data_IF_807738688682
#
_entry.id   IF_807738688682
#
_cell.length_a   1.000
_cell.length_b   1.000
_cell.length_c   1.000
_cell.angle_alpha   90.00
_cell.angle_beta   90.00
_cell.angle_gamma   90.00
#
_symmetry.space_group_name_H-M   'P 1'
#
loop_
_entity.id
_entity.type
_entity.pdbx_description
1 polymer ?
#
# COMPACT_ATOMS: atom_id res chain seq x y z
N UNK A 1 8.29 43.94 -42.36
CA UNK A 1 7.85 43.52 -40.99
C UNK A 1 6.64 42.86 -40.46
N UNK A 2 6.56 41.49 -40.50
CA UNK A 2 5.63 40.35 -40.82
C UNK A 2 4.90 40.27 -39.22
N UNK A 3 4.04 40.77 -38.93
CA UNK A 3 3.75 40.01 -37.49
C UNK A 3 3.68 38.97 -37.20
N UNK A 4 4.50 38.24 -36.57
CA UNK A 4 3.86 36.70 -36.54
C UNK A 4 2.79 36.55 -35.25
N UNK A 5 1.34 35.86 -35.50
CA UNK A 5 0.58 35.85 -34.33
C UNK A 5 1.25 35.15 -33.20
N UNK A 6 1.07 35.47 -31.72
CA UNK A 6 1.30 34.27 -31.11
C UNK A 6 0.80 32.92 -31.16
N UNK A 7 1.93 31.93 -31.27
CA UNK A 7 1.15 30.49 -31.14
C UNK A 7 0.79 29.94 -29.95
N UNK A 8 -0.02 31.06 -29.23
CA UNK A 8 0.18 30.65 -28.26
C UNK A 8 -1.50 29.78 -27.76
N UNK A 9 -2.14 29.55 -28.61
CA UNK A 9 -3.27 28.34 -29.05
C UNK A 9 -2.26 26.72 -28.58
N UNK A 10 -1.14 27.15 -27.68
CA UNK A 10 -0.89 25.77 -27.81
C UNK A 10 -1.51 25.26 -26.67
N UNK A 11 -2.16 24.48 -27.68
CA UNK A 11 -3.03 22.73 -27.02
C UNK A 11 -2.66 23.19 -25.36
N UNK A 12 -4.30 23.29 -24.96
CA UNK A 12 -4.48 22.77 -23.61
C UNK A 12 -4.98 21.33 -23.69
N UNK A 13 -3.79 20.63 -22.99
CA UNK A 13 -4.21 19.37 -23.37
C UNK A 13 -5.52 18.79 -22.53
N UNK A 14 -6.28 18.83 -23.26
CA UNK A 14 -7.72 18.48 -22.71
C UNK A 14 -8.01 17.40 -21.36
N UNK A 15 -7.88 17.61 -20.60
CA UNK A 15 -8.08 16.16 -19.48
C UNK A 15 -8.58 14.67 -19.86
N UNK A 16 -9.39 15.09 -20.82
CA UNK A 16 -10.01 14.10 -21.36
C UNK A 16 -8.93 12.80 -22.34
N UNK A 17 -7.72 13.72 -22.51
CA UNK A 17 -6.58 12.98 -23.68
C UNK A 17 -5.13 11.98 -22.46
N UNK A 18 -4.94 13.42 -21.13
CA UNK A 18 -4.09 12.65 -20.44
C UNK A 18 -4.82 11.34 -19.37
N UNK A 19 -5.76 10.89 -19.47
CA UNK A 19 -6.45 9.72 -18.87
C UNK A 19 -5.82 8.19 -19.03
N UNK A 20 -5.75 8.44 -20.60
CA UNK A 20 -5.43 6.97 -21.10
C UNK A 20 -3.86 7.05 -21.57
N UNK A 21 -3.24 7.77 -21.35
CA UNK A 21 -1.79 8.01 -21.40
C UNK A 21 -1.34 8.00 -19.48
N UNK A 22 -1.96 8.03 -19.08
CA UNK A 22 -1.92 7.68 -17.46
C UNK A 22 -2.08 6.28 -17.51
N UNK A 23 -3.30 5.84 -17.57
CA UNK A 23 -2.91 4.52 -17.57
C UNK A 23 -2.38 3.16 -18.55
N UNK A 24 -1.60 4.00 -19.83
CA UNK A 24 -0.68 3.16 -20.25
C UNK A 24 0.56 3.10 -19.51
N UNK A 25 0.90 4.39 -19.42
CA UNK A 25 1.95 4.63 -18.27
C UNK A 25 1.99 3.87 -16.67
N UNK A 26 0.65 3.82 -16.28
CA UNK A 26 0.88 2.69 -14.93
C UNK A 26 0.68 1.83 -15.30
N UNK A 27 0.42 1.41 -16.68
CA UNK A 27 1.13 -0.40 -17.03
C UNK A 27 2.73 -0.55 -16.93
N UNK A 28 3.28 0.12 -17.31
CA UNK A 28 4.65 0.28 -17.52
C UNK A 28 5.39 0.07 -15.93
N UNK A 29 5.19 1.53 -15.58
CA UNK A 29 5.33 1.67 -13.84
C UNK A 29 5.16 0.34 -13.00
N UNK A 30 4.27 0.03 -13.02
CA UNK A 30 3.55 -1.64 -12.40
C UNK A 30 4.57 -2.39 -12.54
N UNK A 31 4.88 -2.85 -14.19
CA UNK A 31 5.77 -4.08 -14.20
C UNK A 31 6.95 -3.28 -13.63
N UNK A 32 7.54 -2.06 -13.52
CA UNK A 32 8.52 -1.60 -12.65
C UNK A 32 9.06 -1.76 -11.47
N UNK A 33 7.59 -1.67 -10.82
CA UNK A 33 7.57 -1.81 -9.54
C UNK A 33 7.55 -3.50 -9.18
N UNK A 34 6.81 -4.03 -9.62
CA UNK A 34 6.86 -5.82 -9.45
C UNK A 34 8.28 -6.63 -9.37
N UNK A 35 8.59 -6.22 -11.24
CA UNK A 35 9.86 -6.14 -11.22
C UNK A 35 11.59 -5.56 -10.49
N UNK A 36 10.99 -5.08 -9.66
CA UNK A 36 12.07 -4.15 -8.77
C UNK A 36 12.81 -5.23 -7.99
N UNK A 37 13.95 -5.84 -7.84
CA UNK A 37 14.61 -6.58 -6.69
C UNK A 37 14.31 -6.85 -5.95
N UNK A 38 14.38 -5.32 -5.13
CA UNK A 38 13.66 -5.17 -3.49
C UNK A 38 12.48 -5.46 -3.72
N UNK A 39 11.59 -5.77 -4.42
CA UNK A 39 10.08 -5.73 -4.61
C UNK A 39 9.82 -7.55 -4.12
N UNK A 40 10.77 -7.90 -5.53
CA UNK A 40 10.77 -9.80 -5.44
C UNK A 40 11.76 -10.04 -4.42
N UNK A 41 12.71 -9.87 -3.38
CA UNK A 41 12.81 -10.17 -2.38
C UNK A 41 11.79 -9.85 -1.14
N UNK A 42 11.11 -8.98 -1.44
CA UNK A 42 10.18 -9.04 -0.32
C UNK A 42 8.96 -10.14 -0.55
N UNK A 43 8.45 -10.21 -1.85
CA UNK A 43 8.09 -11.07 -2.15
C UNK A 43 8.30 -12.59 -2.03
N UNK A 44 9.50 -12.48 -2.21
CA UNK A 44 10.28 -14.28 -1.73
C UNK A 44 10.58 -14.73 -0.59
N UNK A 45 10.63 -13.49 0.23
CA UNK A 45 10.80 -13.71 1.83
C UNK A 45 9.15 -13.65 2.35
N UNK A 46 7.83 -13.25 2.27
CA UNK A 46 6.77 -13.26 2.00
C UNK A 46 6.58 -14.97 2.14
N UNK A 47 6.85 -15.63 0.67
CA UNK A 47 6.48 -17.39 -0.21
C UNK A 47 7.09 -17.59 1.05
N UNK A 48 8.23 -17.58 1.57
CA UNK A 48 9.26 -18.19 2.30
C UNK A 48 8.85 -18.42 3.52
N UNK A 49 8.04 -17.31 4.22
CA UNK A 49 7.16 -17.29 5.64
C UNK A 49 6.13 -18.14 5.24
N UNK A 50 5.28 -18.21 3.94
CA UNK A 50 4.17 -18.67 3.75
C UNK A 50 4.24 -20.07 4.35
N UNK A 51 5.63 -20.81 3.12
CA UNK A 51 5.84 -22.24 3.07
C UNK A 51 6.58 -22.59 4.73
N UNK A 52 6.72 -21.79 5.27
CA UNK A 52 7.91 -22.17 6.45
C UNK A 52 6.56 -22.44 7.79
N UNK A 53 5.65 -21.51 7.60
CA UNK A 53 4.41 -21.68 8.56
C UNK A 53 3.60 -22.85 8.39
N UNK A 54 3.56 -22.79 6.78
CA UNK A 54 2.82 -23.86 6.69
C UNK A 54 3.23 -25.30 6.97
N UNK A 55 4.22 -25.86 7.81
CA UNK A 55 4.39 -26.98 8.24
C UNK A 55 3.68 -27.28 10.06
N UNK A 56 3.39 -26.06 10.65
CA UNK A 56 3.03 -26.25 11.76
C UNK A 56 1.76 -26.38 12.38
N UNK A 57 0.65 -25.72 11.47
CA UNK A 57 -0.89 -25.71 11.81
C UNK A 57 -1.01 -24.53 12.32
N UNK A 58 -2.31 -24.21 12.94
CA UNK A 58 -2.54 -23.42 14.35
C UNK A 58 -2.35 -21.95 13.66
N UNK A 59 -1.58 -20.72 14.68
CA UNK A 59 -1.29 -19.78 14.56
C UNK A 59 -0.36 -19.45 13.40
N UNK A 60 0.05 -20.42 13.43
CA UNK A 60 1.60 -20.32 12.35
C UNK A 60 0.64 -19.89 10.18
N UNK A 61 -0.03 -21.02 10.63
CA UNK A 61 -1.11 -20.65 9.24
C UNK A 61 -1.93 -19.61 9.33
N UNK A 62 -3.02 -19.21 10.13
CA UNK A 62 -3.35 -18.25 9.99
C UNK A 62 -2.39 -16.44 9.52
N UNK A 63 -1.82 -16.59 10.52
CA UNK A 63 -1.00 -15.07 10.76
C UNK A 63 -0.35 -15.08 8.93
N UNK A 64 0.31 -16.60 8.42
CA UNK A 64 0.62 -16.55 7.19
C UNK A 64 0.00 -15.87 5.94
N UNK A 65 -1.70 -16.46 5.83
CA UNK A 65 -1.98 -15.61 5.07
C UNK A 65 -3.01 -13.97 5.38
N UNK A 66 -2.68 -13.97 6.66
CA UNK A 66 -3.17 -12.58 7.55
C UNK A 66 -2.25 -11.36 7.42
N UNK A 67 -1.29 -11.49 8.46
CA UNK A 67 -0.20 -10.79 8.83
C UNK A 67 0.95 -10.32 8.21
N UNK A 68 1.64 -11.79 7.39
CA UNK A 68 2.74 -12.10 7.07
C UNK A 68 2.79 -10.80 5.66
N UNK A 69 1.89 -10.75 5.33
CA UNK A 69 2.23 -9.87 3.68
C UNK A 69 2.65 -8.39 4.02
N UNK A 70 2.27 -7.79 5.11
CA UNK A 70 2.42 -6.38 5.97
C UNK A 70 3.82 -6.21 6.05
N UNK A 71 4.60 -7.00 6.86
CA UNK A 71 5.82 -6.89 6.75
C UNK A 71 6.97 -7.50 5.64
N UNK A 72 6.53 -8.33 4.91
CA UNK A 72 7.61 -8.67 4.08
C UNK A 72 7.37 -8.24 3.00
N UNK A 73 5.89 -8.30 2.20
CA UNK A 73 5.81 -7.82 0.59
C UNK A 73 5.08 -6.21 0.93
N UNK A 74 4.66 -6.04 2.03
CA UNK A 74 4.43 -4.06 1.86
C UNK A 74 5.76 -3.12 2.66
N UNK A 75 6.42 -3.70 3.46
CA UNK A 75 7.90 -2.95 3.42
C UNK A 75 8.87 -2.48 2.33
N UNK A 76 8.76 -3.94 1.60
CA UNK A 76 9.82 -3.93 0.54
C UNK A 76 9.31 -3.04 -0.75
N UNK A 77 7.58 -3.39 -1.18
CA UNK A 77 7.21 -2.43 -2.04
C UNK A 77 7.15 -1.32 -1.69
N UNK A 78 6.66 -0.45 -0.63
CA UNK A 78 6.96 0.62 0.21
C UNK A 78 8.37 0.94 -0.81
N UNK A 79 9.69 0.93 -0.30
CA UNK A 79 11.15 1.05 -0.74
C UNK A 79 10.90 1.09 -2.69
N UNK A 80 10.90 -0.24 -2.82
CA UNK A 80 10.39 -0.37 -4.29
C UNK A 80 9.74 0.88 -5.17
N UNK A 81 8.09 1.11 -5.12
CA UNK A 81 7.46 2.11 -5.04
C UNK A 81 8.46 3.42 -5.14
N UNK A 82 9.02 4.11 -3.46
CA UNK A 82 9.84 5.16 -3.28
C UNK A 82 10.99 5.31 -4.45
N UNK A 83 11.63 3.92 -4.44
CA UNK A 83 12.90 3.94 -5.67
C UNK A 83 12.45 4.67 -7.44
N UNK A 84 11.01 4.03 -7.29
CA UNK A 84 10.70 4.26 -8.70
C UNK A 84 9.83 5.47 -9.01
N UNK A 85 9.80 6.27 -7.75
CA UNK A 85 8.62 7.15 -7.81
C UNK A 85 9.88 8.66 -7.91
N UNK A 86 10.90 8.10 -7.09
CA UNK A 86 12.24 9.18 -7.64
C UNK A 86 13.17 8.77 -8.38
N UNK A 87 13.21 8.20 -9.58
CA UNK A 87 14.05 7.46 -10.15
C UNK A 87 14.57 8.60 -11.15
N UNK A 88 13.64 9.91 -11.44
CA UNK A 88 13.98 10.38 -12.78
C UNK A 88 14.82 11.45 -12.40
N UNK A 89 14.13 11.69 -11.32
CA UNK A 89 15.11 13.33 -10.50
C UNK A 89 16.25 12.48 -10.08
N UNK A 90 16.77 11.39 -9.72
CA UNK A 90 18.38 10.61 -9.16
C UNK A 90 18.73 10.49 -10.44
N UNK A 91 18.38 10.33 -11.37
CA UNK A 91 19.04 10.69 -12.67
C UNK A 91 19.30 11.57 -13.51
N UNK A 92 18.91 12.67 -13.03
CA UNK A 92 18.89 14.27 -13.29
C UNK A 92 18.04 14.54 -14.78
N UNK A 93 17.00 13.29 -15.27
CA UNK A 93 16.04 13.09 -16.24
C UNK A 93 14.97 14.60 -16.67
N UNK A 94 14.78 14.84 -15.04
CA UNK A 94 13.16 15.74 -14.96
C UNK A 94 13.50 17.28 -16.22
N UNK A 95 14.85 17.20 -16.85
CA UNK A 95 14.74 18.69 -17.88
C UNK A 95 14.57 17.98 -19.31
N UNK A 96 14.66 16.07 -19.15
CA UNK A 96 14.76 15.62 -20.70
C UNK A 96 13.53 15.05 -20.64
N UNK A 97 12.88 15.19 -18.91
CA UNK A 97 11.22 14.49 -19.34
C UNK A 97 10.17 15.59 -19.64
N UNK A 98 11.00 17.08 -19.80
CA UNK A 98 9.47 18.06 -19.64
C UNK A 98 8.69 18.30 -20.85
N UNK A 99 9.75 17.66 -22.20
CA UNK A 99 8.81 18.05 -23.51
C UNK A 99 8.06 16.58 -23.81
N UNK A 100 7.79 16.14 -22.45
CA UNK A 100 7.03 14.75 -23.21
C UNK A 100 5.35 15.29 -22.65
N UNK A 101 4.58 14.71 -23.84
CA UNK A 101 3.53 14.84 -23.27
C UNK A 101 2.66 14.46 -22.02
N UNK A 102 2.84 13.55 -21.44
CA UNK A 102 2.69 13.30 -19.84
C UNK A 102 3.31 14.21 -19.13
N UNK A 103 2.36 15.34 -18.47
CA UNK A 103 2.82 16.33 -17.43
C UNK A 103 2.84 16.05 -15.95
N UNK A 104 3.65 16.06 -15.06
CA UNK A 104 3.98 16.01 -14.18
C UNK A 104 2.84 15.02 -13.10
N UNK A 105 1.64 15.61 -13.06
CA UNK A 105 0.37 15.39 -12.74
C UNK A 105 0.30 13.99 -13.47
N UNK A 106 -0.14 13.50 -14.40
CA UNK A 106 -0.57 12.90 -14.90
C UNK A 106 0.74 11.27 -14.62
N UNK A 107 2.04 11.67 -15.22
CA UNK A 107 3.19 10.67 -14.05
C UNK A 107 2.43 10.42 -12.44
N UNK A 108 2.42 11.46 -11.72
CA UNK A 108 2.19 10.99 -10.25
C UNK A 108 0.52 9.54 -10.10
N UNK A 109 -0.06 10.49 -11.00
CA UNK A 109 -1.55 9.70 -11.48
C UNK A 109 -1.07 8.00 -11.81
N UNK A 110 -0.19 8.08 -12.43
CA UNK A 110 0.05 6.50 -13.14
C UNK A 110 1.13 6.07 -12.08
N UNK A 111 2.03 6.58 -11.53
CA UNK A 111 2.49 5.55 -10.33
C UNK A 111 1.61 5.05 -9.32
N UNK A 112 0.78 6.22 -8.71
CA UNK A 112 -0.30 5.41 -8.04
C UNK A 112 -1.60 4.22 -8.19
N UNK A 113 -1.15 4.55 -9.82
CA UNK A 113 -1.85 3.19 -10.32
C UNK A 113 -1.45 2.16 -10.21
N UNK A 114 -0.14 2.63 -10.70
CA UNK A 114 1.16 1.20 -10.75
C UNK A 114 1.30 0.65 -9.36
N UNK A 115 0.77 1.10 -8.68
CA UNK A 115 0.61 0.05 -6.92
C UNK A 115 -0.56 -0.68 -6.91
N UNK A 116 -1.18 -0.84 -7.89
CA UNK A 116 -2.18 -1.98 -7.80
C UNK A 116 -1.56 -3.37 -8.23
N UNK A 117 0.28 -3.02 -9.40
CA UNK A 117 0.51 -4.63 -9.64
C UNK A 117 0.95 -5.21 -8.45
N UNK A 118 1.57 -4.76 -7.51
CA UNK A 118 2.42 -5.28 -6.48
C UNK A 118 1.09 -5.60 -5.53
N UNK A 119 0.25 -5.19 -5.23
CA UNK A 119 -1.11 -5.14 -4.69
C UNK A 119 -2.00 -6.65 -5.12
N UNK A 120 -2.27 -6.34 -6.52
CA UNK A 120 -2.95 -7.92 -6.65
C UNK A 120 -2.17 -8.82 -6.70
N UNK A 121 -0.36 -8.78 -6.70
CA UNK A 121 0.24 -9.96 -7.16
C UNK A 121 0.09 -10.60 -5.61
N UNK A 122 0.28 -9.90 -4.92
CA UNK A 122 -0.12 -10.29 -3.37
C UNK A 122 -1.18 -10.89 -2.87
N UNK A 123 -2.40 -10.38 -3.34
CA UNK A 123 -4.07 -10.81 -3.28
C UNK A 123 -3.96 -12.24 -4.12
N UNK A 124 -3.25 -12.55 -5.35
CA UNK A 124 -3.11 -14.11 -5.90
C UNK A 124 -2.37 -14.92 -5.15
N UNK A 125 -1.66 -14.27 -4.44
CA UNK A 125 -0.35 -15.26 -3.78
C UNK A 125 -1.20 -15.66 -2.24
N UNK A 126 -1.53 -14.15 -1.73
CA UNK A 126 -2.52 -14.69 -0.36
C UNK A 126 -3.64 -16.09 -0.71
N UNK A 127 -4.58 -15.48 -1.63
CA UNK A 127 -5.24 -16.53 -1.93
C UNK A 127 -5.28 -17.24 -2.31
N UNK A 128 -4.05 -17.90 -3.20
CA UNK A 128 -3.52 -18.90 -3.43
C UNK A 128 -3.41 -19.95 -1.95
N UNK A 129 -2.40 -19.43 -1.22
CA UNK A 129 -1.63 -19.89 -0.04
C UNK A 129 -2.87 -20.05 1.13
N UNK A 130 -3.76 -19.67 0.95
CA UNK A 130 -5.19 -19.72 1.46
C UNK A 130 -5.87 -21.05 1.15
N UNK A 131 -6.21 -21.01 -0.33
CA UNK A 131 -6.48 -22.44 -1.02
C UNK A 131 -6.07 -23.54 -0.25
N UNK A 132 -4.50 -23.29 -0.81
CA UNK A 132 -3.81 -24.37 -0.36
C UNK A 132 -3.70 -25.17 1.12
N UNK A 133 -3.90 -24.00 2.27
CA UNK A 133 -4.02 -24.35 3.38
C UNK A 133 -5.23 -24.64 3.86
N UNK A 134 -6.39 -24.44 3.35
CA UNK A 134 -8.09 -25.37 3.26
C UNK A 134 -7.84 -26.11 2.92
N UNK A 135 -7.44 -26.53 1.98
CA UNK A 135 -7.90 -27.78 1.45
C UNK A 135 -6.64 -28.98 1.79
N UNK A 136 -6.22 -28.14 2.70
CA UNK A 136 -4.93 -29.12 3.53
C UNK A 136 -5.46 -29.72 5.43
N UNK A 137 -6.41 -28.68 5.77
CA UNK A 137 -7.29 -28.86 6.77
C UNK A 137 -6.45 -28.17 7.71
N UNK A 138 -5.45 -27.47 7.25
CA UNK A 138 -4.64 -26.63 8.14
C UNK A 138 -4.89 -25.56 9.33
N UNK A 139 -6.18 -24.87 9.24
CA UNK A 139 -6.73 -24.25 9.84
C UNK A 139 -7.61 -24.46 11.22
N UNK A 140 -6.97 -24.49 12.36
CA UNK A 140 -7.87 -24.34 13.27
C UNK A 140 -8.89 -23.60 13.49
N UNK A 141 -9.13 -22.48 13.09
CA UNK A 141 -9.92 -21.46 12.78
C UNK A 141 -9.55 -20.43 11.49
N UNK A 142 -10.44 -20.63 10.77
CA UNK A 142 -10.69 -20.09 9.00
C UNK A 142 -10.52 -18.87 9.37
N UNK A 143 -9.84 -17.65 8.66
CA UNK A 143 -10.14 -16.27 8.32
C UNK A 143 -10.43 -16.22 7.74
N UNK A 144 -11.46 -15.24 7.91
CA UNK A 144 -12.75 -14.94 7.65
C UNK A 144 -12.22 -13.75 5.74
N UNK A 145 -13.20 -13.08 4.76
CA UNK A 145 -12.54 -12.54 3.33
C UNK A 145 -11.81 -11.24 3.97
N UNK A 146 -12.25 -10.34 5.20
CA UNK A 146 -11.75 -9.54 5.57
C UNK A 146 -10.16 -9.83 6.24
N UNK A 147 -10.16 -10.93 6.90
CA UNK A 147 -8.91 -11.19 7.48
C UNK A 147 -7.55 -11.14 6.38
N UNK A 148 -8.09 -12.10 5.35
CA UNK A 148 -7.17 -12.10 4.09
C UNK A 148 -7.16 -10.52 3.41
N UNK A 149 -7.93 -9.71 3.36
CA UNK A 149 -7.89 -8.51 2.32
C UNK A 149 -6.71 -7.56 2.91
N UNK A 150 -6.80 -7.70 4.52
CA UNK A 150 -5.47 -7.13 5.51
C UNK A 150 -4.19 -7.15 4.16
N UNK A 151 -3.73 -8.33 4.26
CA UNK A 151 -2.17 -8.24 3.74
C UNK A 151 -2.36 -7.18 2.09
N UNK A 152 -3.08 -7.51 1.25
CA UNK A 152 -3.05 -6.72 -0.18
C UNK A 152 -3.19 -5.70 0.51
N UNK A 153 -4.04 -5.25 0.89
CA UNK A 153 -4.12 -3.92 1.36
C UNK A 153 -3.54 -3.19 2.00
N UNK A 154 -2.40 -3.55 2.94
CA UNK A 154 -0.82 -2.68 3.14
C UNK A 154 0.19 -2.94 2.38
N UNK A 155 0.00 -3.91 1.46
CA UNK A 155 0.96 -4.10 0.36
C UNK A 155 0.62 -2.44 -0.71
N UNK A 156 -0.95 -2.18 -0.73
CA UNK A 156 -1.20 -1.02 -1.57
C UNK A 156 -1.01 -0.12 -0.76
N UNK A 157 -1.14 -0.24 0.71
CA UNK A 157 -0.65 1.29 1.60
C UNK A 157 0.69 1.57 1.21
N UNK A 158 1.35 0.86 1.71
CA UNK A 158 2.90 0.46 1.65
C UNK A 158 3.63 0.91 -0.02
N UNK A 159 2.67 0.64 -0.98
CA UNK A 159 3.85 0.83 -2.23
C UNK A 159 3.16 2.76 -2.28
N UNK A 160 1.79 3.01 -2.13
CA UNK A 160 1.16 4.15 -2.25
C UNK A 160 1.78 5.51 -1.62
N UNK A 161 2.57 5.29 -0.08
CA UNK A 161 3.05 5.70 0.97
C UNK A 161 5.07 6.06 0.33
N UNK A 162 5.20 5.07 -0.07
CA UNK A 162 6.34 4.96 -0.73
C UNK A 162 6.31 6.14 -1.79
N UNK A 163 5.33 6.02 -2.95
CA UNK A 163 5.40 7.27 -3.99
C UNK A 163 5.32 8.15 -3.15
N UNK A 164 4.06 8.71 -2.12
CA UNK A 164 3.88 9.86 -1.49
C UNK A 164 5.24 10.51 -1.10
N UNK A 165 5.63 9.67 -0.25
CA UNK A 165 7.30 10.38 0.24
C UNK A 165 8.15 10.77 -1.03
N UNK A 166 8.06 9.57 -1.85
CA UNK A 166 9.14 9.95 -2.79
C UNK A 166 8.88 11.67 -3.59
N UNK A 167 7.28 11.70 -3.71
CA UNK A 167 7.53 13.27 -4.44
C UNK A 167 7.66 13.93 -3.23
N UNK A 168 7.23 14.01 -2.30
CA UNK A 168 7.60 15.30 -1.55
C UNK A 168 9.08 15.55 -0.61
N UNK A 169 9.64 14.52 -0.55
CA UNK A 169 11.07 13.98 0.51
C UNK A 169 12.15 13.22 -0.64
N UNK A 170 12.81 13.77 -1.50
CA UNK A 170 13.73 12.67 -2.43
C UNK A 170 15.23 12.31 -2.09
N UNK A 171 14.58 12.88 -0.75
CA UNK A 171 16.33 12.67 0.04
C UNK A 171 16.34 10.48 0.66
N UNK A 172 17.28 10.20 0.54
CA UNK A 172 17.60 8.76 0.67
C UNK A 172 17.62 8.42 1.80
N UNK A 173 17.41 9.17 3.16
CA UNK A 173 17.10 8.79 4.13
C UNK A 173 15.82 9.14 5.10
N UNK A 174 14.55 10.01 4.13
CA UNK A 174 13.25 10.65 4.60
C UNK A 174 12.87 8.89 4.27
N UNK A 175 12.97 8.17 3.58
CA UNK A 175 12.38 6.19 3.24
C UNK A 175 12.27 5.64 4.27
N UNK A 176 13.68 5.85 5.15
CA UNK A 176 14.11 4.92 5.79
C UNK A 176 13.26 5.41 7.12
N UNK A 177 13.28 6.80 7.21
CA UNK A 177 12.80 7.55 8.70
C UNK A 177 11.46 7.28 8.66
N UNK A 178 10.31 7.44 7.35
CA UNK A 178 9.15 7.50 7.68
C UNK A 178 8.54 5.64 7.92
N UNK A 179 9.29 5.00 7.09
CA UNK A 179 8.90 3.25 7.25
C UNK A 179 9.67 2.66 8.78
N UNK A 180 10.70 3.32 9.52
CA UNK A 180 10.98 3.35 10.71
C UNK A 180 10.13 3.79 11.84
N UNK A 181 9.37 5.05 11.53
CA UNK A 181 8.05 5.72 12.18
C UNK A 181 6.87 5.00 12.40
N UNK A 182 6.47 4.22 10.72
CA UNK A 182 5.47 3.15 10.53
C UNK A 182 5.60 2.04 11.54
N UNK A 183 6.90 1.27 11.45
CA UNK A 183 6.60 0.54 12.19
C UNK A 183 7.10 0.37 13.95
N UNK A 184 7.17 1.50 13.94
CA UNK A 184 7.59 1.76 15.62
C UNK A 184 6.28 2.15 16.06
N UNK A 185 5.04 3.30 15.44
CA UNK A 185 3.59 3.60 15.40
C UNK A 185 3.21 2.16 15.30
N UNK A 186 3.21 1.18 14.95
CA UNK A 186 2.47 -0.46 14.54
C UNK A 186 2.67 -1.08 16.39
N UNK A 187 4.01 -1.31 16.46
CA UNK A 187 4.92 -1.85 17.54
C UNK A 187 4.11 -1.27 19.18
N UNK A 188 3.83 0.42 18.56
CA UNK A 188 3.35 0.55 20.15
C UNK A 188 1.94 0.33 20.43
N UNK A 189 1.20 0.84 18.77
CA UNK A 189 -0.21 0.49 18.88
C UNK A 189 -0.80 -1.12 19.38
N UNK A 190 0.41 -2.18 18.72
CA UNK A 190 0.02 -3.70 19.21
C UNK A 190 0.19 -3.90 20.91
N UNK A 191 1.71 -3.09 21.05
CA UNK A 191 1.57 -3.14 22.69
C UNK A 191 0.46 -2.47 23.80
N UNK A 192 -0.44 -1.28 23.01
CA UNK A 192 -1.28 -0.82 23.91
C UNK A 192 -2.45 -1.62 24.48
N UNK A 193 -3.22 -1.21 25.00
CA UNK A 193 -4.35 -1.65 25.81
C UNK A 193 -5.63 -1.89 24.37
N UNK A 194 -5.79 -3.29 24.59
CA UNK A 194 -6.87 -4.48 23.69
C UNK A 194 -7.74 -3.45 22.66
N UNK A 195 -8.19 -2.35 23.54
CA UNK A 195 -9.26 -1.42 22.69
C UNK A 195 -8.24 -0.81 21.93
N UNK A 196 -7.38 -0.29 21.77
CA UNK A 196 -6.59 0.50 20.46
C UNK A 196 -5.93 -0.29 19.68
N UNK A 197 -5.29 -1.80 19.87
CA UNK A 197 -4.91 -2.70 18.80
C UNK A 197 -4.98 -2.25 17.52
N UNK A 198 -6.27 -1.98 17.32
CA UNK A 198 -6.77 -2.44 16.08
C UNK A 198 -6.68 -0.90 15.20
N UNK A 199 -5.96 0.30 16.05
CA UNK A 199 -5.66 1.39 14.88
C UNK A 199 -3.94 1.43 14.52
N UNK A 200 -3.65 0.08 14.44
CA UNK A 200 -2.55 -0.68 13.89
C UNK A 200 -2.59 -0.56 12.34
N UNK A 201 -1.83 -0.35 11.75
CA UNK A 201 -1.22 -1.27 10.36
C UNK A 201 -1.71 -2.65 10.00
N UNK A 202 -1.28 -3.00 11.32
CA UNK A 202 -1.01 -4.91 11.27
C UNK A 202 -1.77 -4.98 12.67
N UNK A 203 -3.32 -5.74 12.18
CA UNK A 203 -3.60 -6.73 13.60
C UNK A 203 -3.58 -7.35 13.64
N UNK A 204 -3.11 -8.86 14.54
CA UNK A 204 -3.08 -9.74 14.62
C UNK A 204 -4.27 -10.63 15.49
N UNK A 205 -6.13 -10.49 14.80
CA UNK A 205 -7.14 -10.64 15.40
C UNK A 205 -7.36 -11.87 15.90
N UNK A 206 -6.45 -12.94 15.69
CA UNK A 206 -6.52 -13.83 16.51
C UNK A 206 -6.16 -14.32 18.04
N UNK A 207 -6.72 -14.36 18.87
CA UNK A 207 -6.17 -14.88 20.38
C UNK A 207 -5.91 -16.20 20.08
N UNK A 208 -4.32 -16.01 20.78
CA UNK A 208 -3.32 -17.64 20.81
C UNK A 208 -3.22 -18.29 22.13
N UNK A 209 -3.13 -18.70 23.07
CA UNK A 209 -2.66 -19.13 24.10
C UNK A 209 -0.87 -18.52 24.67
N UNK A 210 -0.94 -18.49 26.32
CA UNK A 210 0.79 -17.90 26.55
C UNK A 210 1.28 -18.74 25.98
N UNK A 211 1.22 -19.95 25.52
CA UNK A 211 2.45 -21.08 25.13
C UNK A 211 1.66 -21.00 23.24
N UNK A 212 0.78 -20.15 22.66
CA UNK A 212 1.11 -20.28 21.38
C UNK A 212 -0.22 -20.84 20.89
N UNK A 213 0.93 -22.33 20.56
CA UNK A 213 -0.45 -23.56 19.64
C UNK A 213 -0.55 -24.57 20.40
N UNK A 214 0.49 -24.44 21.85
CA UNK A 214 0.07 -25.92 22.94
C UNK A 214 -1.34 -25.77 23.69
N UNK A 215 -1.53 -24.32 23.42
CA UNK A 215 -2.74 -23.62 24.37
C UNK A 215 -3.98 -23.71 23.40
N UNK A 216 -3.79 -23.47 22.38
CA UNK A 216 -4.83 -23.42 21.16
C UNK A 216 -5.53 -22.04 20.79
N UNK A 217 -6.57 -22.06 20.36
CA UNK A 217 -7.46 -20.54 20.05
C UNK A 217 -8.09 -20.39 21.03
N UNK A 218 -8.17 -19.13 21.42
CA UNK A 218 -8.90 -18.54 22.25
C UNK A 218 -10.20 -17.58 22.10
N UNK A 219 -10.23 -17.03 20.56
CA UNK A 219 -10.97 -16.24 20.71
C UNK A 219 -10.34 -14.81 19.16
N UNK A 220 -11.04 -14.22 18.66
CA UNK A 220 -10.65 -12.89 18.93
C UNK A 220 -10.78 -11.49 19.10
N UNK A 221 -9.37 -10.84 19.00
CA UNK A 221 -9.25 -9.19 19.52
C UNK A 221 -10.82 -8.40 19.04
N UNK A 222 -11.43 -7.88 20.14
CA UNK A 222 -12.90 -7.37 19.86
C UNK A 222 -12.76 -6.17 18.84
N UNK A 223 -13.62 -6.10 18.08
CA UNK A 223 -13.88 -5.13 16.92
C UNK A 223 -14.50 -5.63 15.50
N UNK A 224 -14.21 -4.75 14.85
CA UNK A 224 -14.58 -4.96 13.16
C UNK A 224 -13.61 -5.33 12.34
N UNK A 225 -12.83 -6.75 11.78
CA UNK A 225 -12.19 -6.64 10.58
C UNK A 225 -12.77 -5.95 9.84
N UNK A 226 -13.92 -5.89 9.34
CA UNK A 226 -14.51 -5.07 7.86
C UNK A 226 -14.22 -3.53 8.16
N UNK A 227 -14.60 -2.62 9.36
CA UNK A 227 -14.16 -1.42 9.47
C UNK A 227 -12.73 -1.22 9.31
N UNK A 228 -11.88 -2.25 9.89
CA UNK A 228 -10.27 -2.17 9.58
C UNK A 228 -10.01 -1.73 8.11
N UNK A 229 -10.74 -2.52 7.77
CA UNK A 229 -10.48 -2.54 6.09
C UNK A 229 -10.40 -1.38 5.53
N UNK A 230 -11.46 -1.05 6.07
CA UNK A 230 -12.05 0.30 5.58
C UNK A 230 -11.10 1.48 6.17
N UNK A 231 -11.14 1.41 7.26
CA UNK A 231 -9.75 2.47 7.60
C UNK A 231 -8.42 2.36 7.04
N UNK A 232 -8.42 0.92 6.45
CA UNK A 232 -6.86 0.47 5.75
C UNK A 232 -6.90 1.47 4.51
N UNK A 233 -7.76 1.01 3.60
CA UNK A 233 -8.56 1.70 2.31
C UNK A 233 -8.45 3.39 2.61
N UNK A 234 -9.01 3.85 3.73
CA UNK A 234 -8.99 5.29 3.79
C UNK A 234 -6.80 5.69 3.96
N UNK A 235 -6.64 5.09 4.47
CA UNK A 235 -4.89 5.29 4.86
C UNK A 235 -4.42 5.25 3.56
N UNK A 236 -4.87 4.39 2.18
CA UNK A 236 -4.44 4.55 1.47
C UNK A 236 -4.42 4.88 0.44
N UNK A 237 -6.02 5.74 0.59
CA UNK A 237 -6.39 7.00 -0.32
C UNK A 237 -5.82 8.16 0.48
N UNK A 238 -5.64 8.24 1.25
CA UNK A 238 -4.91 9.68 2.00
C UNK A 238 -3.14 9.41 1.44
N UNK A 239 -2.45 8.25 1.15
CA UNK A 239 -1.27 8.22 0.78
C UNK A 239 -1.71 8.69 -0.81
N UNK A 240 -2.44 8.39 -1.49
CA UNK A 240 -2.11 8.64 -2.92
C UNK A 240 -2.54 10.17 -3.03
N UNK A 241 -3.66 10.68 -2.35
CA UNK A 241 -4.02 12.12 -2.37
C UNK A 241 -2.86 13.02 -1.77
N UNK A 242 -1.82 12.57 -0.58
CA UNK A 242 -1.07 13.08 -0.65
C UNK A 242 -0.16 12.97 -1.15
N UNK A 243 0.17 12.33 -2.29
CA UNK A 243 1.13 13.05 -3.37
C UNK A 243 0.92 12.96 -4.31
N UNK A 244 -0.69 13.23 -4.94
CA UNK A 244 -1.39 14.10 -5.64
C UNK A 244 -1.30 15.27 -5.98
N UNK A 245 -1.27 16.06 -4.38
CA UNK A 245 -1.42 17.44 -3.87
C UNK A 245 -0.27 17.89 -4.00
N UNK A 246 1.23 16.94 -4.53
CA UNK A 246 2.32 17.67 -4.99
C UNK A 246 2.27 17.89 -6.46
N UNK A 247 1.90 17.64 -7.35
CA UNK A 247 1.80 17.54 -8.32
C UNK A 247 0.81 18.54 -9.22
N UNK A 248 -0.30 18.71 -7.98
CA UNK A 248 -1.64 19.14 -8.88
C UNK A 248 -1.52 20.30 -8.85
N UNK A 249 -2.31 20.84 -10.41
CA UNK A 249 -2.07 22.12 -10.86
C UNK A 249 -3.22 23.32 -9.86
N UNK A 250 -4.30 22.38 -9.76
CA UNK A 250 -5.84 22.77 -8.75
C UNK A 250 -5.60 21.76 -7.38
N UNK A 251 -5.11 22.38 -6.47
CA UNK A 251 -5.25 21.96 -5.13
C UNK A 251 -6.47 21.39 -4.37
N UNK A 252 -7.38 22.56 -4.85
CA UNK A 252 -8.88 22.03 -3.97
C UNK A 252 -9.78 21.08 -3.52
N UNK A 253 -9.53 20.86 -5.12
CA UNK A 253 -10.30 19.31 -5.51
C UNK A 253 -9.35 18.03 -4.67
N UNK A 254 -7.98 18.10 -4.65
CA UNK A 254 -6.85 16.93 -4.14
C UNK A 254 -7.44 17.43 -2.55
N UNK A 255 -7.54 18.38 -2.02
CA UNK A 255 -7.39 18.78 -0.61
C UNK A 255 -9.03 18.74 0.11
N UNK A 256 -10.01 18.75 -0.58
CA UNK A 256 -11.55 17.88 -0.38
C UNK A 256 -11.28 16.48 -0.42
N UNK A 257 -11.12 15.60 -1.46
CA UNK A 257 -10.67 14.47 -1.39
C UNK A 257 -9.94 13.63 -0.46
N UNK A 258 -8.94 14.37 0.53
CA UNK A 258 -7.64 14.40 1.51
C UNK A 258 -8.94 14.57 2.83
N UNK A 259 -9.34 15.91 2.52
CA UNK A 259 -10.70 15.76 3.91
C UNK A 259 -11.19 15.28 4.16
N UNK A 260 -11.88 14.09 2.87
CA UNK A 260 -13.12 13.35 3.02
C UNK A 260 -12.41 12.12 3.62
N UNK A 261 -11.40 11.69 2.87
CA UNK A 261 -10.69 10.29 3.10
C UNK A 261 -10.10 10.16 4.54
N UNK A 262 -9.83 11.47 5.52
CA UNK A 262 -9.21 11.64 6.82
C UNK A 262 -10.62 11.71 7.61
N UNK A 263 -11.70 12.25 7.09
CA UNK A 263 -13.00 12.04 7.85
C UNK A 263 -13.06 10.41 7.70
N UNK A 264 -13.00 9.27 6.55
CA UNK A 264 -13.52 8.45 6.49
C UNK A 264 -12.53 7.54 7.73
N UNK A 265 -11.23 7.61 6.94
CA UNK A 265 -10.63 7.23 8.04
C UNK A 265 -10.61 7.28 9.69
N UNK A 266 -10.70 8.87 10.37
CA UNK A 266 -11.47 8.61 11.51
C UNK A 266 -12.74 7.80 11.86
N UNK A 267 -13.73 7.86 10.93
CA UNK A 267 -15.01 6.83 11.28
C UNK A 267 -14.45 5.93 11.40
N UNK A 268 -14.02 5.30 10.14
CA UNK A 268 -13.89 3.61 10.16
C UNK A 268 -12.61 3.64 11.57
N UNK A 269 -11.67 4.18 11.53
CA UNK A 269 -11.00 3.97 13.04
C UNK A 269 -12.02 3.92 14.21
N UNK A 270 -13.03 4.82 14.36
CA UNK A 270 -13.75 4.60 15.45
C UNK A 270 -14.98 3.37 15.80
N UNK A 271 -15.78 3.23 14.37
CA UNK A 271 -16.22 2.21 14.18
C UNK A 271 -15.62 0.29 14.17
N UNK A 272 -14.27 0.40 14.06
CA UNK A 272 -13.93 -1.03 14.31
C UNK A 272 -13.65 -1.01 16.22
N UNK A 273 -13.74 -0.09 16.73
CA UNK A 273 -13.80 -0.35 18.21
C UNK A 273 -14.73 -1.01 18.81
N UNK A 274 -14.34 -1.62 20.27
CA UNK A 274 -14.68 -2.92 20.48
C UNK A 274 -16.32 -1.92 21.04
#
# INVERSE_FOLDING_TARGET
MTLLAPASDVLESSPAREWPAAVQLARSEAWRIVRHPIALAGLALNVLVIVAVGSDGGRSTFSGVTTGSTFYAGVFTYFAANLVATRDRRSGADELLDPLPAGPHARTIALCLATLGPALLNAALVTLAFAVFAMRDMFLVTPSFWHVAQGPLTVLGGALLGVMVGRWAPYPGVALVVMVAMVAYNVAVSNSAEQYRSLGTEVSWARWGPNNEADGWYGYYPGSVAWHDAYLLALCGMAAAGALLRTAAARLPVLSAGALLTAAMLGAGWAQLP
#
